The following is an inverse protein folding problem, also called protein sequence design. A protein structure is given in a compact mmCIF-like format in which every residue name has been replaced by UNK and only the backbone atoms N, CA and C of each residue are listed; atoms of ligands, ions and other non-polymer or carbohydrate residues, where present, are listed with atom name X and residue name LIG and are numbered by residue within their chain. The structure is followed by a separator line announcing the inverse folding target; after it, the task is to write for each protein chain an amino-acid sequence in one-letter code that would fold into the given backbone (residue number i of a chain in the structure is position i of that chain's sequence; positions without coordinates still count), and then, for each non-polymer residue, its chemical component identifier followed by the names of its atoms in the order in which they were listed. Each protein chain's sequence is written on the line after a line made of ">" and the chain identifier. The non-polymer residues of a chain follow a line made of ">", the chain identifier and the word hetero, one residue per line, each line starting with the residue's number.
data_IF_979395571418
#
_entry.id   IF_979395571418
#
_cell.length_a   1.000
_cell.length_b   1.000
_cell.length_c   1.000
_cell.angle_alpha   90.00
_cell.angle_beta   90.00
_cell.angle_gamma   90.00
#
_symmetry.space_group_name_H-M   'P 1'
#
loop_
_entity.id
_entity.type
_entity.pdbx_description
1 polymer ?
#
# COMPACT_ATOMS: atom_id res chain seq x y z
N UNK A 1 7.87 12.99 -2.52
CA UNK A 1 7.48 14.92 -2.36
C UNK A 1 9.01 14.89 -3.16
N UNK A 2 9.22 15.92 -3.93
CA UNK A 2 10.12 16.53 -4.19
C UNK A 2 11.02 17.05 -3.65
N UNK A 3 12.62 17.00 -2.78
CA UNK A 3 13.56 16.99 -1.87
C UNK A 3 13.43 18.32 -1.55
N UNK A 4 13.83 19.00 -0.42
CA UNK A 4 13.42 20.48 -0.37
C UNK A 4 14.51 21.52 -0.92
N UNK A 5 16.13 20.95 -0.96
CA UNK A 5 16.97 21.45 -1.79
C UNK A 5 16.98 21.64 -3.32
N UNK A 6 16.15 20.10 -3.88
CA UNK A 6 16.06 20.40 -5.20
C UNK A 6 14.89 21.07 -5.75
N UNK A 7 14.02 21.28 -5.02
CA UNK A 7 13.06 22.34 -5.40
C UNK A 7 13.00 23.80 -5.63
N UNK A 8 14.17 24.15 -4.45
CA UNK A 8 14.76 25.36 -4.37
C UNK A 8 15.71 25.84 -5.79
N UNK A 9 16.04 24.74 -5.86
CA UNK A 9 17.14 24.42 -6.93
C UNK A 9 16.31 24.44 -8.78
N UNK A 10 15.36 23.76 -8.48
CA UNK A 10 14.44 23.93 -9.63
C UNK A 10 13.72 25.21 -10.03
N UNK A 11 13.09 26.07 -8.71
CA UNK A 11 12.56 27.05 -8.87
C UNK A 11 13.03 28.31 -8.82
N UNK A 12 14.74 27.88 -8.86
CA UNK A 12 15.79 29.19 -8.87
C UNK A 12 15.91 29.43 -10.30
N UNK A 13 16.41 27.95 -10.84
CA UNK A 13 17.06 27.62 -12.48
C UNK A 13 15.67 28.24 -13.18
N UNK A 14 14.77 27.64 -13.27
CA UNK A 14 13.19 27.94 -13.82
C UNK A 14 12.54 29.61 -13.82
N UNK A 15 13.26 30.21 -12.98
CA UNK A 15 12.86 31.94 -12.92
C UNK A 15 11.56 31.95 -12.11
N UNK A 16 10.83 31.05 -11.70
CA UNK A 16 9.50 31.05 -10.85
C UNK A 16 10.17 31.58 -9.96
N UNK A 17 10.37 31.98 -9.01
CA UNK A 17 10.93 32.46 -7.89
C UNK A 17 12.18 33.34 -7.79
N UNK A 18 12.23 34.65 -7.39
CA UNK A 18 13.76 35.23 -7.11
C UNK A 18 14.52 35.10 -5.71
N UNK A 19 15.48 34.63 -5.72
CA UNK A 19 16.41 34.47 -4.11
C UNK A 19 15.90 34.96 -2.77
N UNK A 20 15.19 36.44 -3.17
CA UNK A 20 14.73 36.86 -1.75
C UNK A 20 12.98 36.47 -1.74
N UNK A 21 12.17 36.08 -2.96
CA UNK A 21 10.71 35.13 -2.61
C UNK A 21 11.44 33.69 -2.12
N UNK A 22 12.20 33.27 -2.62
CA UNK A 22 12.37 31.52 -2.55
C UNK A 22 12.74 31.17 -0.84
N UNK A 23 13.95 32.78 -0.36
CA UNK A 23 14.14 32.57 1.09
C UNK A 23 12.58 33.06 1.80
N UNK A 24 11.92 34.12 1.69
CA UNK A 24 10.46 34.66 2.26
C UNK A 24 9.33 32.71 2.46
N UNK A 25 9.37 32.15 1.66
CA UNK A 25 9.04 31.06 1.41
C UNK A 25 9.74 30.01 1.68
N UNK A 26 10.73 29.68 2.07
CA UNK A 26 11.61 28.81 2.53
C UNK A 26 11.72 28.84 4.18
N UNK A 27 11.60 30.27 4.66
CA UNK A 27 11.65 30.42 6.37
C UNK A 27 10.07 30.56 6.80
N UNK A 28 8.68 30.51 5.94
CA UNK A 28 7.60 30.13 5.93
C UNK A 28 7.45 28.60 6.40
N UNK A 29 7.80 28.04 5.62
CA UNK A 29 7.64 26.24 5.37
C UNK A 29 8.57 25.91 6.84
N UNK A 30 9.64 26.69 7.27
CA UNK A 30 10.41 26.03 8.16
C UNK A 30 9.46 26.22 9.94
N UNK A 31 8.27 27.37 9.56
CA UNK A 31 7.44 28.15 10.50
C UNK A 31 6.31 27.49 10.77
N UNK A 32 6.00 25.97 9.65
CA UNK A 32 4.63 25.88 9.34
C UNK A 32 4.46 24.59 9.42
N UNK A 33 3.87 23.79 9.58
CA UNK A 33 4.21 22.03 9.42
C UNK A 33 3.64 21.69 7.72
N UNK A 34 3.77 22.78 6.79
CA UNK A 34 3.48 22.46 5.50
C UNK A 34 4.87 22.79 4.79
N UNK A 35 5.16 21.70 3.95
CA UNK A 35 5.72 21.53 3.48
C UNK A 35 6.13 23.18 2.20
N UNK A 36 7.29 23.03 1.72
CA UNK A 36 7.51 24.17 0.78
C UNK A 36 6.81 24.10 -0.20
N UNK A 37 7.12 22.80 -0.85
CA UNK A 37 5.77 22.55 -2.35
C UNK A 37 4.57 22.83 -1.66
N UNK A 38 3.76 22.55 -1.09
CA UNK A 38 2.57 23.05 -0.51
C UNK A 38 1.83 24.39 -0.01
N UNK A 39 3.13 24.98 0.59
CA UNK A 39 2.62 26.43 0.60
C UNK A 39 3.03 27.23 -0.96
N UNK A 40 4.11 27.08 -2.25
CA UNK A 40 3.40 27.19 -2.94
C UNK A 40 2.76 27.09 -4.60
N UNK A 41 2.27 25.67 -4.15
CA UNK A 41 1.02 25.34 -4.73
C UNK A 41 -0.21 25.96 -4.34
N UNK A 42 -0.56 26.28 -3.13
CA UNK A 42 -1.36 26.68 -2.13
C UNK A 42 -1.75 28.40 -2.64
N UNK A 43 -0.65 29.33 -2.82
CA UNK A 43 -0.20 30.31 -3.43
C UNK A 43 -0.42 30.47 -4.42
N UNK A 44 -0.54 29.42 -5.36
CA UNK A 44 -0.64 29.60 -6.89
C UNK A 44 0.55 30.07 -7.59
N UNK A 45 1.70 29.56 -7.33
CA UNK A 45 2.84 30.20 -7.33
C UNK A 45 3.14 29.89 -8.76
N UNK A 46 2.70 27.96 -9.01
CA UNK A 46 3.07 27.37 -9.95
C UNK A 46 2.18 26.61 -9.71
N UNK A 47 1.51 26.14 -11.01
CA UNK A 47 0.85 24.41 -10.81
C UNK A 47 1.15 23.42 -10.44
N UNK A 48 0.69 22.34 -9.94
CA UNK A 48 1.22 21.13 -9.63
C UNK A 48 1.98 20.26 -11.04
N UNK A 49 1.20 20.67 -11.92
CA UNK A 49 1.36 19.89 -13.24
C UNK A 49 2.88 19.83 -13.58
N UNK A 50 2.95 21.73 -13.93
CA UNK A 50 4.37 22.09 -14.36
C UNK A 50 5.64 22.07 -13.37
N UNK A 51 4.79 21.91 -12.07
CA UNK A 51 6.45 21.62 -11.10
C UNK A 51 6.66 20.42 -11.41
N UNK A 52 6.21 19.23 -11.09
CA UNK A 52 6.60 17.37 -11.35
C UNK A 52 6.74 18.05 -13.05
N UNK A 53 6.30 18.46 -14.32
CA UNK A 53 7.06 18.46 -14.74
C UNK A 53 8.48 18.75 -14.69
N UNK A 54 8.82 19.89 -14.40
CA UNK A 54 10.19 20.66 -14.26
C UNK A 54 10.75 19.67 -13.57
N UNK A 55 10.42 19.00 -12.32
CA UNK A 55 10.94 17.90 -11.71
C UNK A 55 11.39 16.77 -12.22
N UNK A 56 10.55 16.22 -13.16
CA UNK A 56 10.82 15.24 -13.69
C UNK A 56 12.06 15.31 -14.92
N UNK A 57 12.22 16.78 -15.57
CA UNK A 57 13.18 17.60 -16.38
C UNK A 57 14.85 17.69 -15.83
N UNK A 58 14.36 17.71 -14.26
CA UNK A 58 15.68 18.06 -13.50
C UNK A 58 15.83 16.53 -13.24
N UNK A 59 15.45 15.86 -12.51
CA UNK A 59 15.96 14.46 -12.28
C UNK A 59 16.26 13.37 -13.19
N UNK A 60 16.16 13.91 -14.80
CA UNK A 60 16.13 13.39 -16.16
C UNK A 60 15.33 12.07 -16.25
N UNK A 61 14.01 12.02 -15.56
CA UNK A 61 13.12 10.91 -16.13
C UNK A 61 11.97 11.20 -16.95
N UNK A 62 11.56 10.84 -17.37
CA UNK A 62 10.38 10.64 -18.11
C UNK A 62 8.85 11.08 -17.02
N UNK A 63 7.85 12.33 -17.66
CA UNK A 63 6.85 12.98 -16.95
C UNK A 63 5.42 11.91 -17.65
N UNK A 64 4.45 11.76 -16.66
CA UNK A 64 3.34 11.13 -17.21
C UNK A 64 2.27 11.10 -16.76
N UNK A 65 1.18 11.61 -17.41
CA UNK A 65 -0.26 11.89 -17.10
C UNK A 65 -0.88 10.51 -16.91
N UNK A 66 -1.38 9.97 -15.50
CA UNK A 66 -1.81 8.90 -15.60
C UNK A 66 -3.36 8.85 -15.82
N UNK A 67 -4.14 10.11 -15.67
CA UNK A 67 -5.24 10.22 -16.52
C UNK A 67 -5.80 9.96 -18.27
N UNK A 68 -4.64 10.01 -18.73
CA UNK A 68 -4.45 9.42 -19.99
C UNK A 68 -4.67 8.30 -20.43
N UNK A 69 -3.98 7.54 -19.75
CA UNK A 69 -3.96 6.11 -19.44
C UNK A 69 -5.11 4.73 -18.51
N UNK A 70 -5.49 3.93 -19.75
CA UNK A 70 -5.96 2.54 -18.98
C UNK A 70 -5.29 1.75 -18.59
N UNK A 71 -5.41 1.79 -17.28
CA UNK A 71 -4.50 1.08 -16.17
C UNK A 71 -5.34 -0.15 -16.31
N UNK A 72 -4.42 -1.17 -16.31
CA UNK A 72 -4.96 -2.75 -16.14
C UNK A 72 -4.96 -2.78 -14.59
N UNK A 73 -5.82 -3.65 -13.84
CA UNK A 73 -6.08 -4.16 -12.77
C UNK A 73 -5.06 -4.65 -12.27
N UNK A 74 -4.70 -5.79 -13.33
CA UNK A 74 -3.41 -6.68 -12.85
C UNK A 74 -1.76 -6.37 -12.61
N UNK A 75 -1.57 -5.01 -13.49
CA UNK A 75 -1.13 -4.34 -12.92
C UNK A 75 -0.78 -3.26 -12.22
N UNK A 76 -2.04 -2.56 -12.36
CA UNK A 76 -2.01 -2.05 -11.06
C UNK A 76 -2.07 -2.77 -9.06
N UNK A 77 -2.48 -3.52 -9.10
CA UNK A 77 -2.33 -4.74 -8.05
C UNK A 77 -0.95 -5.43 -7.75
N UNK A 78 -0.02 -5.16 -8.85
CA UNK A 78 1.21 -5.07 -8.17
C UNK A 78 1.87 -4.65 -7.05
N UNK A 79 1.39 -3.39 -6.92
CA UNK A 79 2.14 -2.08 -5.90
C UNK A 79 0.22 -2.20 -4.91
N UNK A 80 0.35 -3.34 -3.84
CA UNK A 80 -0.92 -3.17 -3.13
C UNK A 80 -1.44 -1.48 -2.41
N UNK A 81 -2.62 -1.17 -2.41
CA UNK A 81 -3.18 -0.04 -2.26
C UNK A 81 -2.59 0.78 -1.21
N UNK A 82 -1.92 0.34 -0.04
CA UNK A 82 -1.49 0.61 1.00
C UNK A 82 -0.46 1.75 0.76
N UNK A 83 1.13 0.25 0.03
CA UNK A 83 2.34 0.80 -0.16
C UNK A 83 1.69 1.88 -1.39
N UNK A 84 1.00 2.03 -2.31
CA UNK A 84 0.78 2.95 -3.17
C UNK A 84 0.35 4.03 -2.65
N UNK A 85 -0.79 4.22 -1.59
CA UNK A 85 -1.17 5.31 -0.31
C UNK A 85 -0.17 5.88 0.18
N UNK A 86 0.86 5.02 1.15
CA UNK A 86 1.88 5.28 1.77
C UNK A 86 3.22 6.12 0.81
N UNK A 87 3.45 5.50 -0.17
CA UNK A 87 4.37 5.63 -1.09
C UNK A 87 4.56 6.84 -2.09
N UNK A 88 2.87 7.19 -2.22
CA UNK A 88 2.66 7.76 -3.51
C UNK A 88 3.35 7.03 -4.99
N UNK A 89 3.23 5.57 -4.65
CA UNK A 89 3.36 5.26 -6.28
C UNK A 89 2.66 3.89 -6.76
N UNK A 90 2.37 3.93 -7.96
CA UNK A 90 1.57 3.02 -8.75
C UNK A 90 2.49 2.79 -9.78
N UNK A 91 1.89 1.53 -10.09
CA UNK A 91 2.35 0.87 -11.23
C UNK A 91 1.27 0.40 -12.52
N UNK A 92 1.42 1.42 -13.41
CA UNK A 92 0.37 1.83 -14.64
C UNK A 92 0.91 0.96 -15.67
N UNK A 93 1.78 0.40 -16.00
CA UNK A 93 2.07 -0.59 -17.39
C UNK A 93 3.37 -1.16 -17.23
N UNK A 94 3.38 -2.75 -18.13
CA UNK A 94 4.30 -3.41 -18.07
C UNK A 94 4.48 -4.42 -19.31
N UNK A 95 5.49 -4.80 -19.70
CA UNK A 95 6.04 -5.44 -20.72
C UNK A 95 6.31 -6.64 -20.10
N UNK A 96 7.13 -7.39 -21.01
CA UNK A 96 8.24 -8.73 -20.55
C UNK A 96 8.78 -8.52 -19.38
N UNK A 97 10.07 -7.75 -19.68
CA UNK A 97 11.19 -6.96 -18.93
C UNK A 97 11.15 -5.75 -18.13
N UNK A 98 10.29 -5.24 -17.69
CA UNK A 98 9.91 -3.53 -17.51
C UNK A 98 8.64 -3.54 -16.80
N UNK A 99 8.85 -3.13 -15.69
CA UNK A 99 7.18 -2.72 -14.45
C UNK A 99 7.60 -0.89 -14.78
N UNK A 100 6.58 -0.30 -15.48
CA UNK A 100 6.72 0.93 -15.62
C UNK A 100 5.81 1.93 -14.27
N UNK A 101 6.41 1.96 -13.19
CA UNK A 101 5.84 2.93 -12.27
C UNK A 101 6.03 4.61 -12.09
N UNK A 102 4.59 4.98 -11.90
CA UNK A 102 4.78 6.38 -11.76
C UNK A 102 4.67 6.35 -10.27
N UNK A 103 5.31 7.66 -9.80
CA UNK A 103 5.92 8.01 -8.60
C UNK A 103 5.79 9.64 -8.13
N UNK A 104 5.45 10.02 -6.75
CA UNK A 104 5.62 11.47 -6.79
C UNK A 104 7.42 11.87 -6.01
N UNK A 105 8.18 10.16 -5.32
CA UNK A 105 8.88 10.72 -4.38
C UNK A 105 10.10 9.31 -4.91
N UNK A 106 11.03 9.36 -5.65
CA UNK A 106 11.81 8.86 -6.28
C UNK A 106 13.10 8.57 -5.28
N UNK A 107 12.99 9.04 -3.69
CA UNK A 107 13.97 8.65 -2.69
C UNK A 107 13.63 6.91 -1.98
N UNK A 108 12.44 6.50 -2.64
CA UNK A 108 12.10 5.66 -2.31
C UNK A 108 12.78 3.72 -2.72
N UNK A 109 13.99 4.02 -2.79
CA UNK A 109 15.02 2.83 -3.79
C UNK A 109 14.08 1.79 -2.80
N UNK A 110 14.60 1.20 -1.42
CA UNK A 110 14.29 0.53 -1.21
C UNK A 110 12.72 -0.48 -1.20
N UNK A 111 11.98 0.74 -1.21
CA UNK A 111 10.25 -0.12 -2.29
C UNK A 111 11.07 -0.32 -3.83
N UNK A 112 11.35 0.18 -4.81
CA UNK A 112 11.76 0.03 -6.56
C UNK A 112 12.57 -1.04 -6.22
N UNK A 113 13.75 -1.42 -5.56
CA UNK A 113 14.35 -2.64 -5.40
C UNK A 113 13.68 -3.78 -4.88
N UNK A 114 12.53 -3.84 -3.88
CA UNK A 114 11.67 -4.66 -3.23
C UNK A 114 10.93 -5.32 -4.57
N UNK A 115 10.17 -4.29 -5.35
CA UNK A 115 9.17 -4.59 -6.52
C UNK A 115 10.12 -5.15 -7.81
N UNK A 116 11.38 -4.69 -7.54
CA UNK A 116 12.43 -5.36 -8.94
C UNK A 116 12.38 -6.70 -8.74
N UNK A 117 12.78 -7.10 -7.47
CA UNK A 117 12.89 -8.71 -7.03
C UNK A 117 11.44 -9.67 -7.34
N UNK A 118 10.78 -8.74 -6.49
CA UNK A 118 9.19 -9.31 -6.13
C UNK A 118 8.66 -9.73 -7.83
N UNK A 119 8.87 -8.98 -9.09
CA UNK A 119 8.33 -9.16 -10.29
C UNK A 119 9.05 -9.83 -11.12
N UNK A 120 10.33 -9.56 -10.56
CA UNK A 120 11.58 -10.12 -11.83
C UNK A 120 11.60 -9.18 -12.58
N UNK A 121 11.42 -7.64 -12.38
CA UNK A 121 10.91 -7.14 -13.64
C UNK A 121 12.04 -5.86 -13.55
N UNK A 122 12.68 -5.72 -14.41
CA UNK A 122 13.22 -3.69 -14.62
C UNK A 122 12.40 -2.56 -14.08
N UNK A 123 12.64 -2.05 -13.00
CA UNK A 123 11.82 -0.77 -12.75
C UNK A 123 11.67 0.10 -13.53
N UNK A 124 11.10 1.04 -14.48
CA UNK A 124 10.97 2.08 -14.99
C UNK A 124 10.18 2.96 -14.40
N UNK A 125 10.79 4.32 -13.38
CA UNK A 125 10.48 5.07 -13.08
C UNK A 125 10.04 6.43 -13.92
N UNK A 126 8.96 6.86 -13.67
CA UNK A 126 8.67 8.16 -14.06
C UNK A 126 7.93 8.90 -12.67
N UNK A 127 8.34 10.42 -13.34
CA UNK A 127 7.33 11.09 -12.00
C UNK A 127 5.73 11.64 -12.94
N UNK A 128 4.87 12.01 -11.64
CA UNK A 128 3.58 11.92 -12.13
C UNK A 128 3.05 12.88 -11.32
N UNK A 129 1.82 13.61 -11.10
CA UNK A 129 1.30 14.57 -10.26
C UNK A 129 0.20 13.97 -9.32
N UNK A 130 0.26 14.93 -7.69
CA UNK A 130 -0.49 14.35 -6.42
C UNK A 130 -1.84 13.79 -7.31
N UNK A 131 -2.78 14.69 -8.24
CA UNK A 131 -3.60 14.43 -8.58
C UNK A 131 -3.85 13.06 -9.01
N UNK A 132 -2.62 13.06 -10.16
CA UNK A 132 -2.92 11.37 -10.56
C UNK A 132 -2.71 10.33 -10.47
N UNK A 133 -1.83 10.35 -9.17
CA UNK A 133 -1.98 9.70 -8.06
C UNK A 133 -3.21 9.41 -6.91
N UNK A 134 -3.55 10.87 -6.61
CA UNK A 134 -5.14 10.56 -5.92
C UNK A 134 -6.17 9.90 -7.19
N UNK A 135 -6.31 9.85 -8.25
CA UNK A 135 -7.35 9.92 -9.25
C UNK A 135 -7.13 8.16 -9.49
N UNK A 136 -5.49 7.92 -9.56
CA UNK A 136 -5.28 6.54 -9.45
C UNK A 136 -5.55 5.42 -8.65
N UNK A 137 -5.70 6.00 -7.36
CA UNK A 137 -5.73 5.39 -6.24
C UNK A 137 -7.41 4.83 -6.00
N UNK A 138 -7.99 5.79 -6.70
CA UNK A 138 -9.50 5.83 -6.60
C UNK A 138 -10.37 3.84 -7.08
N UNK A 139 -9.05 3.86 -7.92
CA UNK A 139 -9.22 2.61 -8.75
C UNK A 139 -9.06 1.18 -8.09
N UNK A 140 -8.13 1.57 -7.50
CA UNK A 140 -8.07 0.28 -6.02
C UNK A 140 -9.74 0.11 -5.37
N UNK A 141 -9.98 0.89 -4.88
CA UNK A 141 -11.51 0.68 -4.26
C UNK A 141 -12.49 0.16 -5.26
N UNK A 142 -12.59 0.58 -6.37
CA UNK A 142 -13.68 -0.31 -7.10
C UNK A 142 -13.09 -1.48 -7.43
N UNK A 143 -11.88 -1.70 -7.64
CA UNK A 143 -11.41 -2.94 -7.85
C UNK A 143 -11.58 -3.94 -6.76
N UNK A 144 -10.90 -3.40 -6.15
CA UNK A 144 -10.81 -4.53 -4.68
C UNK A 144 -12.08 -5.03 -4.14
N UNK A 145 -13.18 -3.89 -4.07
CA UNK A 145 -14.18 -4.30 -3.70
C UNK A 145 -14.95 -5.29 -4.92
N UNK A 146 -15.08 -4.87 -5.86
CA UNK A 146 -15.80 -5.64 -7.06
C UNK A 146 -15.12 -7.34 -7.09
N UNK A 147 -13.99 -7.74 -6.62
CA UNK A 147 -13.06 -9.09 -6.56
C UNK A 147 -13.48 -9.77 -5.13
N UNK A 148 -13.49 -8.78 -4.01
CA UNK A 148 -14.59 -9.22 -3.09
C UNK A 148 -15.22 -9.58 -2.80
N UNK A 149 -16.18 -8.50 -3.16
CA UNK A 149 -17.79 -8.83 -3.60
C UNK A 149 -18.21 -10.22 -4.71
N UNK A 150 -17.24 -10.69 -5.30
CA UNK A 150 -17.66 -11.58 -6.41
C UNK A 150 -17.54 -13.12 -5.03
N UNK A 151 -16.56 -12.67 -4.37
CA UNK A 151 -16.05 -13.78 -3.15
C UNK A 151 -16.97 -14.14 -2.14
N UNK A 152 -17.76 -12.98 -1.92
CA UNK A 152 -18.97 -12.33 -0.86
C UNK A 152 -20.36 -12.90 -1.31
N UNK A 153 -20.96 -12.77 -2.53
CA UNK A 153 -21.60 -13.50 -2.88
C UNK A 153 -21.41 -15.05 -3.37
N UNK A 154 -20.75 -15.77 -3.25
CA UNK A 154 -20.47 -17.66 -3.57
C UNK A 154 -20.50 -17.66 -2.07
N UNK A 155 -20.10 -16.88 -1.04
CA UNK A 155 -20.02 -17.28 0.50
C UNK A 155 -21.48 -17.07 1.01
N UNK A 156 -21.91 -15.97 0.75
CA UNK A 156 -23.87 -16.07 1.16
C UNK A 156 -24.40 -17.38 0.84
N UNK A 157 -24.08 -17.93 -0.21
CA UNK A 157 -24.91 -19.72 -0.31
C UNK A 157 -24.63 -20.54 0.85
N UNK A 158 -23.45 -20.45 1.73
CA UNK A 158 -22.37 -21.37 2.56
C UNK A 158 -22.43 -20.79 3.76
N UNK A 159 -23.34 -19.88 4.50
CA UNK A 159 -23.55 -19.69 5.43
C UNK A 159 -23.93 -20.94 7.16
N UNK A 160 -23.20 -20.33 7.67
CA UNK A 160 -22.44 -21.31 9.40
C UNK A 160 -21.85 -21.84 9.30
N UNK A 161 -21.14 -21.93 10.55
CA UNK A 161 -20.18 -22.67 10.91
C UNK A 161 -19.54 -23.77 10.32
N UNK A 162 -18.55 -23.33 9.54
CA UNK A 162 -17.40 -24.19 8.64
C UNK A 162 -17.16 -25.68 9.25
N UNK A 163 -17.22 -26.58 8.75
CA UNK A 163 -16.58 -27.95 10.18
C UNK A 163 -15.23 -27.85 9.58
N UNK A 164 -13.92 -28.68 10.36
CA UNK A 164 -12.81 -28.10 10.15
C UNK A 164 -12.25 -28.21 9.00
N UNK A 165 -12.85 -28.69 7.73
CA UNK A 165 -12.30 -29.50 6.62
C UNK A 165 -12.53 -28.48 5.59
N UNK A 166 -13.93 -27.27 5.90
CA UNK A 166 -14.31 -26.32 5.20
C UNK A 166 -13.85 -25.45 5.17
N UNK A 167 -13.49 -24.76 6.66
CA UNK A 167 -12.68 -23.83 7.08
C UNK A 167 -11.09 -24.48 6.68
N UNK A 168 -10.49 -25.44 6.45
CA UNK A 168 -9.05 -25.89 5.83
C UNK A 168 -9.43 -25.66 4.60
N UNK A 169 -10.22 -25.61 3.92
CA UNK A 169 -10.71 -25.43 2.24
C UNK A 169 -10.70 -23.71 2.20
N UNK A 170 -11.41 -23.45 2.92
CA UNK A 170 -11.23 -21.66 2.70
C UNK A 170 -9.96 -21.07 3.37
N UNK A 171 -9.48 -21.66 3.65
CA UNK A 171 -8.27 -21.50 4.13
C UNK A 171 -6.48 -21.84 2.92
N UNK A 172 -7.24 -22.25 1.73
CA UNK A 172 -6.44 -22.77 0.74
C UNK A 172 -6.88 -21.94 -0.01
N UNK A 173 -8.03 -21.75 -0.17
CA UNK A 173 -8.64 -20.40 -1.45
C UNK A 173 -7.48 -19.85 -1.85
N UNK A 174 -6.90 -19.12 -3.37
CA UNK A 174 -5.93 -18.80 -3.90
C UNK A 174 -6.01 -17.29 -3.19
N UNK A 175 -7.71 -16.76 -3.11
CA UNK A 175 -7.35 -15.59 -3.10
C UNK A 175 -7.17 -15.18 -1.53
N UNK A 176 -7.62 -15.92 -0.68
CA UNK A 176 -7.49 -15.80 0.73
C UNK A 176 -5.85 -16.15 1.20
N UNK A 177 -5.36 -16.88 0.35
CA UNK A 177 -3.59 -16.89 0.82
C UNK A 177 -3.19 -16.15 0.25
N UNK A 178 -3.51 -15.37 -1.06
CA UNK A 178 -2.93 -13.96 -1.43
C UNK A 178 -2.82 -12.86 -0.68
N UNK A 179 -4.37 -12.81 -0.05
CA UNK A 179 -4.49 -11.51 0.99
C UNK A 179 -3.66 -11.71 2.17
N UNK A 180 -3.40 -13.06 2.69
CA UNK A 180 -2.59 -12.97 3.68
C UNK A 180 -1.17 -13.04 3.34
N UNK A 181 -0.59 -13.85 2.35
CA UNK A 181 0.64 -13.41 2.52
C UNK A 181 0.89 -11.87 1.94
N UNK A 182 0.39 -11.27 1.09
CA UNK A 182 0.06 -9.34 0.49
C UNK A 182 0.36 -8.73 1.96
N UNK A 183 -0.52 -8.94 2.69
CA UNK A 183 -0.25 -8.29 4.03
C UNK A 183 0.57 -8.88 5.23
N UNK A 184 1.33 -9.63 5.24
CA UNK A 184 2.67 -9.76 5.72
C UNK A 184 3.80 -9.43 4.72
N UNK A 185 3.36 -9.81 3.85
CA UNK A 185 5.00 -9.32 2.80
C UNK A 185 5.26 -7.48 3.33
N UNK A 186 3.81 -6.83 3.24
CA UNK A 186 3.94 -5.27 3.45
C UNK A 186 4.42 -4.85 4.54
N UNK A 187 3.47 -5.68 5.74
CA UNK A 187 3.86 -5.29 6.87
C UNK A 187 5.87 -5.77 6.93
N UNK A 188 6.38 -6.32 6.60
CA UNK A 188 7.76 -6.28 6.43
C UNK A 188 8.32 -5.13 5.75
N UNK A 189 7.98 -5.02 4.40
CA UNK A 189 7.80 -3.85 3.98
C UNK A 189 8.55 -2.58 4.90
N UNK A 190 6.72 -2.17 5.55
CA UNK A 190 6.64 -1.20 6.12
C UNK A 190 7.41 -0.95 7.71
N UNK A 191 8.31 -2.04 7.64
CA UNK A 191 8.85 -2.76 9.10
C UNK A 191 8.35 -2.29 10.19
N UNK A 192 6.78 -2.42 10.38
CA UNK A 192 5.62 -2.64 11.30
C UNK A 192 6.03 -3.84 12.09
N UNK A 193 6.01 -3.35 13.20
CA UNK A 193 6.32 -4.31 14.50
C UNK A 193 5.32 -5.18 14.79
N UNK A 194 3.69 -5.15 14.62
CA UNK A 194 2.72 -5.37 14.59
C UNK A 194 1.45 -5.54 13.72
N UNK A 195 1.26 -6.36 13.24
CA UNK A 195 0.08 -6.06 12.46
C UNK A 195 -1.44 -6.74 13.64
N UNK A 196 -2.68 -6.07 13.32
CA UNK A 196 -3.77 -6.31 14.03
C UNK A 196 -4.85 -6.56 12.99
N UNK A 197 -5.26 -7.20 12.98
CA UNK A 197 -6.88 -7.95 12.15
C UNK A 197 -7.80 -8.23 12.93
N UNK A 198 -8.61 -6.92 13.19
CA UNK A 198 -9.96 -6.89 14.02
C UNK A 198 -11.12 -6.62 12.97
N UNK A 199 -11.98 -8.09 13.85
CA UNK A 199 -13.20 -8.38 12.95
C UNK A 199 -14.16 -7.01 13.78
N UNK A 200 -14.80 -6.29 13.28
CA UNK A 200 -16.36 -5.98 13.33
C UNK A 200 -17.53 -6.36 12.87
N UNK A 201 -18.70 -5.61 13.53
CA UNK A 201 -20.13 -6.37 12.96
C UNK A 201 -20.08 -6.56 10.78
N UNK A 202 -19.44 -5.58 10.61
CA UNK A 202 -19.78 -5.08 8.94
C UNK A 202 -18.48 -5.57 8.41
N UNK A 203 -17.41 -4.99 9.20
CA UNK A 203 -15.87 -4.97 7.86
C UNK A 203 -15.00 -5.66 9.40
N UNK A 204 -13.89 -5.94 8.46
CA UNK A 204 -12.16 -5.94 9.27
C UNK A 204 -11.58 -5.35 9.20
N UNK A 205 -10.99 -4.65 9.84
CA UNK A 205 -9.93 -3.37 10.03
C UNK A 205 -8.72 -3.94 10.08
N UNK A 206 -7.54 -3.63 9.06
CA UNK A 206 -6.26 -4.21 9.60
C UNK A 206 -5.35 -3.05 9.66
N UNK A 207 -4.75 -3.08 10.61
CA UNK A 207 -3.91 -2.08 11.17
C UNK A 207 -2.80 -2.61 11.37
N UNK A 208 -1.43 -1.59 11.00
CA UNK A 208 -0.23 -1.72 11.09
C UNK A 208 0.50 -0.78 12.64
N UNK A 209 1.56 -1.25 13.52
CA UNK A 209 2.05 0.02 14.39
C UNK A 209 3.56 -0.24 13.50
N UNK A 210 3.72 1.15 13.05
CA UNK A 210 5.21 1.28 12.21
C UNK A 210 5.17 2.48 13.32
N UNK A 211 6.77 2.82 13.22
CA UNK A 211 7.44 3.68 14.59
C UNK A 211 6.77 4.24 15.51
N UNK A 212 5.89 2.88 16.14
CA UNK A 212 5.17 3.01 17.34
C UNK A 212 3.82 3.34 17.34
N UNK A 213 3.34 3.71 16.32
CA UNK A 213 2.05 4.28 15.78
C UNK A 213 0.90 3.04 14.99
N UNK A 214 0.15 3.23 15.68
CA UNK A 214 -0.65 1.97 15.01
C UNK A 214 -1.68 2.82 13.99
N UNK A 215 -1.43 2.35 12.44
CA UNK A 215 -2.32 3.11 11.74
C UNK A 215 -3.03 2.13 11.17
N UNK A 216 -4.27 2.57 10.27
CA UNK A 216 -5.38 1.75 9.35
C UNK A 216 -4.78 1.73 8.25
N UNK A 217 -4.48 0.65 7.41
CA UNK A 217 -3.79 -0.05 6.54
C UNK A 217 -4.62 -0.23 5.58
N UNK A 218 -5.67 -1.18 5.83
CA UNK A 218 -6.78 -1.80 5.02
C UNK A 218 -8.14 -2.10 5.54
N UNK A 219 -9.18 -2.48 5.07
CA UNK A 219 -10.32 -3.10 5.52
C UNK A 219 -10.67 -3.53 4.66
N UNK A 220 -10.86 -5.38 4.95
CA UNK A 220 -11.39 -6.28 4.61
C UNK A 220 -12.96 -6.75 4.58
N UNK A 221 -13.89 -7.04 3.46
CA UNK A 221 -15.12 -7.78 3.73
C UNK A 221 -15.32 -8.64 4.86
N UNK A 222 -16.06 -8.52 5.75
CA UNK A 222 -16.50 -9.49 7.07
C UNK A 222 -16.45 -11.10 6.58
N UNK A 223 -17.00 -11.46 5.08
CA UNK A 223 -16.76 -12.44 4.96
C UNK A 223 -15.40 -13.51 4.71
N UNK A 224 -14.51 -12.67 4.14
CA UNK A 224 -13.21 -12.96 3.95
C UNK A 224 -12.11 -13.47 5.20
N UNK A 225 -12.77 -12.85 6.74
CA UNK A 225 -12.47 -13.19 7.91
C UNK A 225 -12.29 -14.29 8.19
N UNK A 226 -13.20 -15.21 8.19
CA UNK A 226 -12.71 -16.86 8.86
C UNK A 226 -11.99 -17.26 7.94
N UNK A 227 -11.52 -17.19 6.70
CA UNK A 227 -10.45 -17.38 5.37
C UNK A 227 -9.34 -17.16 6.13
N UNK A 228 -9.26 -15.94 6.40
CA UNK A 228 -7.72 -15.49 7.16
C UNK A 228 -7.37 -15.76 8.48
N UNK A 229 -8.31 -15.90 9.32
CA UNK A 229 -8.20 -16.39 10.64
C UNK A 229 -8.04 -17.84 10.50
N UNK A 230 -8.63 -18.75 9.91
CA UNK A 230 -7.99 -20.14 9.04
C UNK A 230 -6.51 -20.14 8.61
N UNK A 231 -6.50 -19.26 7.77
CA UNK A 231 -4.99 -19.57 7.11
C UNK A 231 -4.09 -19.11 8.08
N UNK A 232 -3.78 -18.10 8.79
CA UNK A 232 -3.31 -17.79 10.11
C UNK A 232 -3.06 -18.82 10.80
N UNK A 233 -3.82 -19.85 11.26
CA UNK A 233 -4.34 -20.68 12.32
C UNK A 233 -3.47 -21.85 11.25
N UNK A 234 -3.55 -22.19 10.43
CA UNK A 234 -2.72 -23.20 9.51
C UNK A 234 -1.22 -22.82 9.86
N UNK A 235 -0.61 -21.12 9.06
CA UNK A 235 0.47 -20.76 8.93
C UNK A 235 1.28 -20.78 10.46
N UNK A 236 0.79 -20.94 11.40
CA UNK A 236 1.12 -21.40 13.13
C UNK A 236 0.68 -22.82 13.78
N UNK A 237 -0.07 -23.65 13.09
CA UNK A 237 0.15 -24.97 13.84
C UNK A 237 -0.74 -25.18 14.96
N UNK A 238 -1.85 -23.65 14.50
CA UNK A 238 -3.08 -23.56 15.40
C UNK A 238 -4.29 -24.41 15.45
N UNK A 239 -5.28 -24.53 16.25
CA UNK A 239 -6.70 -25.73 16.42
C UNK A 239 -6.90 -24.73 15.17
N UNK A 240 -8.18 -25.38 13.94
CA UNK A 240 -9.14 -24.60 13.44
C UNK A 240 -10.25 -24.70 13.73
N UNK A 241 -10.36 -25.67 14.47
CA UNK A 241 -12.41 -25.91 15.14
C UNK A 241 -11.71 -24.99 16.96
N UNK A 242 -11.08 -24.60 17.05
CA UNK A 242 -11.10 -23.97 18.40
C UNK A 242 -11.75 -22.37 18.15
N UNK A 243 -12.66 -21.73 18.90
CA UNK A 243 -12.92 -20.50 18.52
C UNK A 243 -13.36 -19.70 19.91
N UNK A 244 -13.53 -20.54 20.68
CA UNK A 244 -13.90 -20.06 22.25
C UNK A 244 -12.22 -19.62 22.98
N UNK A 245 -11.56 -20.43 22.64
CA UNK A 245 -10.01 -20.03 23.88
C UNK A 245 -9.67 -19.58 23.48
N UNK A 246 -8.65 -18.52 23.56
CA UNK A 246 -7.36 -17.63 23.51
C UNK A 246 -5.75 -18.51 22.61
N UNK A 247 -5.35 -18.51 21.51
CA UNK A 247 -4.58 -19.11 20.86
C UNK A 247 -3.27 -18.67 20.93
N UNK A 248 -2.26 -19.13 21.19
CA UNK A 248 -0.82 -18.77 20.82
C UNK A 248 -0.12 -19.49 19.88
N UNK A 249 0.56 -18.78 18.87
CA UNK A 249 1.65 -19.84 17.86
C UNK A 249 2.76 -18.98 17.68
N UNK A 250 3.57 -19.40 16.91
CA UNK A 250 4.35 -18.91 15.91
C UNK A 250 4.82 -19.17 14.37
N UNK A 251 5.51 -18.28 13.41
CA UNK A 251 5.91 -18.96 12.12
C UNK A 251 6.39 -18.28 12.03
N UNK A 252 7.10 -18.71 10.07
CA UNK A 252 8.74 -18.00 9.99
C UNK A 252 8.33 -17.93 8.44
N UNK A 253 8.27 -16.66 8.23
CA UNK A 253 8.42 -16.26 6.01
C UNK A 253 9.91 -16.59 5.69
N UNK A 254 10.36 -17.59 5.01
CA UNK A 254 11.79 -17.06 3.99
C UNK A 254 11.53 -16.76 2.79
N UNK A 255 12.04 -15.87 2.72
CA UNK A 255 12.26 -15.44 1.09
C UNK A 255 14.06 -15.83 0.85
N UNK A 256 14.37 -15.22 0.15
CA UNK A 256 16.01 -14.82 -0.91
C UNK A 256 16.37 -13.99 -0.17
N UNK A 257 15.32 -12.71 0.32
CA UNK A 257 15.93 -11.29 1.03
C UNK A 257 15.37 -11.70 2.58
N UNK A 258 14.95 -12.25 2.63
CA UNK A 258 14.80 -11.78 4.65
C UNK A 258 13.99 -13.40 4.95
N UNK A 259 14.44 -13.50 6.40
CA UNK A 259 13.88 -13.90 6.78
C UNK A 259 12.94 -13.42 8.36
N UNK A 260 11.71 -13.82 8.38
CA UNK A 260 11.30 -12.94 9.68
C UNK A 260 11.11 -14.37 10.46
N UNK A 261 10.63 -14.07 11.58
CA UNK A 261 9.26 -14.67 12.77
C UNK A 261 8.63 -13.88 13.14
N UNK A 262 7.08 -14.55 13.27
CA UNK A 262 6.24 -14.01 13.50
C UNK A 262 5.32 -14.67 14.64
N UNK A 263 4.79 -14.03 16.07
CA UNK A 263 4.63 -14.71 17.03
C UNK A 263 3.04 -13.95 17.17
N UNK A 264 2.04 -14.90 16.75
CA UNK A 264 0.47 -14.93 16.90
C UNK A 264 -0.31 -14.63 18.12
N UNK A 265 -1.55 -14.23 17.95
CA UNK A 265 -1.99 -14.75 19.57
C UNK A 265 -3.44 -14.37 18.74
N UNK A 266 -4.16 -15.23 18.68
CA UNK A 266 -5.50 -15.27 18.41
C UNK A 266 -6.34 -14.97 19.63
N UNK A 267 -7.85 -14.42 19.75
CA UNK A 267 -8.06 -13.72 20.96
C UNK A 267 -9.94 -13.46 20.50
N UNK A 268 -10.60 -14.60 21.16
CA UNK A 268 -11.88 -14.36 20.50
C UNK A 268 -13.08 -13.05 21.18
N UNK A 269 -13.35 -12.83 20.39
CA UNK A 269 -14.14 -11.23 19.99
C UNK A 269 -15.69 -11.62 20.13
N UNK A 270 -16.45 -10.56 20.47
CA UNK A 270 -18.13 -10.70 19.97
C UNK A 270 -17.84 -10.67 18.82
N UNK A 271 -17.29 -10.23 17.83
CA UNK A 271 -17.25 -9.80 16.22
C UNK A 271 -16.93 -11.12 15.41
N UNK A 272 -16.27 -11.94 16.51
CA UNK A 272 -15.33 -13.33 15.67
C UNK A 272 -13.82 -13.21 16.08
N UNK A 273 -12.48 -13.94 16.00
CA UNK A 273 -11.38 -13.91 16.47
C UNK A 273 -10.68 -12.93 16.18
N UNK A 274 -10.08 -12.26 16.81
CA UNK A 274 -9.25 -11.37 16.95
C UNK A 274 -7.22 -11.77 16.32
#
# INVERSE_FOLDING_TARGET
>A
MINQKDLEEILTQNKILDPKQLKKYSDKARKSPDTLEDIIVEEKIIAPALLYELAAKFYKLPFIHLKDKTIRKDILFLIPEITARSHQTVAFDKTSDELSIATLDISNIELFDFLAKKTQLNIKLNLTTPDDIKETLKIYHKGLSAEIQELGEEEKEKGKEGKPEELKNLAQDLPIVRVVDTLLEYAILEKASDIHIEPSEKEVGVRYRVDGILRKVMTLPKSTHAGVVARLKILSSLKLDEHRLPQDGRFKIKSNEYKVSFRISIIPTFDGEK
#
